data_IF_003635228513
#
_entry.id   IF_003635228513
#
_cell.length_a   1.000
_cell.length_b   1.000
_cell.length_c   1.000
_cell.angle_alpha   90.00
_cell.angle_beta   90.00
_cell.angle_gamma   90.00
#
_symmetry.space_group_name_H-M   'P 1'
#
loop_
_entity.id
_entity.type
_entity.pdbx_description
1 polymer ?
#
# COMPACT_ATOMS: atom_id res chain seq x y z
N UNK A 1 -4.82 13.97 -15.11
CA UNK A 1 -3.29 14.33 -15.04
C UNK A 1 -3.24 12.64 -13.40
N UNK A 2 -1.93 12.71 -13.12
CA UNK A 2 -1.74 11.44 -12.60
C UNK A 2 -1.43 12.12 -10.83
N UNK A 3 -2.24 11.54 -10.31
CA UNK A 3 -2.38 12.17 -8.50
C UNK A 3 -1.33 11.37 -7.96
N UNK A 4 -0.46 12.08 -6.76
CA UNK A 4 0.45 11.69 -5.96
C UNK A 4 0.09 12.44 -4.62
N UNK A 5 0.07 11.54 -3.50
CA UNK A 5 0.05 11.54 -1.75
C UNK A 5 1.76 12.06 -1.49
N UNK A 6 1.61 12.98 -0.71
CA UNK A 6 3.05 13.52 0.09
C UNK A 6 3.18 12.73 0.91
N UNK A 7 3.42 12.23 1.72
CA UNK A 7 4.45 11.77 3.30
C UNK A 7 4.74 13.56 3.82
N UNK A 8 4.91 13.76 5.17
CA UNK A 8 5.23 14.57 5.70
C UNK A 8 7.06 14.92 6.13
N UNK A 9 7.39 13.38 5.35
CA UNK A 9 9.63 13.49 5.55
C UNK A 9 9.58 14.39 4.55
N UNK A 10 8.87 14.47 2.99
CA UNK A 10 9.26 15.42 1.84
C UNK A 10 9.28 16.28 2.45
N UNK A 11 7.90 17.36 2.89
CA UNK A 11 7.81 18.38 3.54
C UNK A 11 8.79 18.70 3.77
N UNK A 12 8.96 18.17 4.78
CA UNK A 12 10.53 18.42 5.92
C UNK A 12 11.53 18.50 5.13
N UNK A 13 11.88 18.01 4.37
CA UNK A 13 13.21 18.24 3.77
C UNK A 13 13.04 19.23 2.63
N UNK A 14 11.93 19.52 2.32
CA UNK A 14 12.06 20.49 1.44
C UNK A 14 11.80 21.74 2.64
N UNK A 15 11.66 22.16 3.45
CA UNK A 15 11.74 23.13 4.34
C UNK A 15 13.15 23.28 5.43
N UNK A 16 13.59 22.14 5.16
CA UNK A 16 14.69 22.13 6.38
C UNK A 16 16.00 22.76 5.84
N UNK A 17 16.83 23.77 7.17
CA UNK A 17 17.85 24.08 6.82
C UNK A 17 18.98 23.28 6.02
N UNK A 18 19.74 23.59 5.11
CA UNK A 18 20.51 22.92 4.40
C UNK A 18 21.32 22.31 5.35
N UNK A 19 21.81 20.49 4.79
CA UNK A 19 22.28 19.94 6.43
C UNK A 19 23.65 20.18 5.69
N UNK A 20 24.65 19.33 6.75
CA UNK A 20 26.13 19.15 6.52
C UNK A 20 26.24 17.36 6.49
N UNK A 21 25.26 17.02 6.61
CA UNK A 21 25.35 15.17 6.07
C UNK A 21 24.80 15.24 4.85
N UNK A 22 25.97 14.41 4.26
CA UNK A 22 25.65 14.26 2.79
C UNK A 22 24.38 13.42 2.39
N UNK A 23 24.02 12.19 3.08
CA UNK A 23 22.94 11.52 2.96
C UNK A 23 21.36 12.94 2.89
N UNK A 24 21.59 13.73 4.12
CA UNK A 24 20.54 14.57 4.18
C UNK A 24 20.74 15.15 3.13
N UNK A 25 21.83 16.02 3.12
CA UNK A 25 21.75 16.78 1.76
C UNK A 25 21.41 16.77 0.57
N UNK A 26 21.45 15.50 -0.11
CA UNK A 26 21.06 14.69 -1.34
C UNK A 26 20.01 14.70 -1.01
N UNK A 27 19.44 14.06 -0.25
CA UNK A 27 17.62 14.26 0.36
C UNK A 27 17.17 15.47 -0.14
N UNK A 28 17.38 16.40 0.55
CA UNK A 28 16.83 17.85 0.12
C UNK A 28 16.99 18.19 -1.26
N UNK A 29 18.00 17.80 -1.43
CA UNK A 29 18.50 18.14 -3.61
C UNK A 29 17.38 17.78 -4.21
N UNK A 30 17.18 16.23 -3.91
CA UNK A 30 16.16 15.18 -5.14
C UNK A 30 14.59 15.75 -4.63
N UNK A 31 14.55 16.27 -3.05
CA UNK A 31 13.01 16.65 -2.87
C UNK A 31 12.86 18.01 -3.89
N UNK A 32 14.04 18.84 -3.31
CA UNK A 32 13.59 20.45 -4.21
C UNK A 32 13.74 20.18 -5.92
N UNK A 33 14.25 19.56 -6.21
CA UNK A 33 14.59 19.20 -7.78
C UNK A 33 13.31 18.34 -8.18
N UNK A 34 12.31 17.52 -7.45
CA UNK A 34 11.74 16.85 -7.93
C UNK A 34 9.92 18.06 -7.69
N UNK A 35 9.64 18.55 -6.58
CA UNK A 35 8.99 19.71 -6.22
C UNK A 35 8.92 20.84 -7.18
N UNK A 36 9.82 21.41 -7.73
CA UNK A 36 10.18 22.76 -8.73
C UNK A 36 10.19 21.91 -10.19
N UNK A 37 10.96 20.60 -10.26
CA UNK A 37 10.36 20.17 -12.25
C UNK A 37 9.49 19.06 -12.13
N UNK A 38 8.87 18.52 -10.98
CA UNK A 38 8.05 17.60 -11.39
C UNK A 38 6.69 17.84 -10.68
N UNK A 39 6.56 18.47 -9.52
CA UNK A 39 5.61 18.89 -8.54
C UNK A 39 4.30 19.13 -9.85
N UNK A 40 4.45 20.10 -10.47
CA UNK A 40 3.32 20.84 -11.29
C UNK A 40 2.73 19.46 -12.51
N UNK A 41 3.36 18.81 -12.91
CA UNK A 41 3.07 17.56 -13.46
C UNK A 41 1.88 16.83 -13.02
N UNK A 42 1.87 16.78 -11.34
CA UNK A 42 1.20 15.74 -10.72
C UNK A 42 0.14 16.83 -9.94
N UNK A 43 -1.06 16.14 -9.72
CA UNK A 43 -2.37 16.72 -9.01
C UNK A 43 -1.65 16.13 -7.51
N UNK A 44 -0.96 17.01 -6.42
CA UNK A 44 -0.62 16.75 -5.34
C UNK A 44 -1.90 16.99 -4.21
N UNK A 45 -1.70 15.51 -3.43
CA UNK A 45 -2.82 15.15 -1.72
C UNK A 45 -1.75 14.98 -0.80
N UNK A 46 -2.20 15.69 -0.03
CA UNK A 46 -1.40 15.52 1.61
C UNK A 46 -3.04 15.09 2.57
N UNK A 47 -2.72 14.33 3.62
CA UNK A 47 -3.77 13.65 4.80
C UNK A 47 -4.11 14.57 5.65
N UNK A 48 -4.93 14.45 6.68
CA UNK A 48 -4.84 15.23 8.00
C UNK A 48 -4.00 14.70 9.26
N UNK A 49 -3.58 13.13 8.42
CA UNK A 49 -2.11 13.31 9.07
C UNK A 49 -1.08 13.79 8.97
N UNK A 50 -0.62 14.36 7.60
CA UNK A 50 0.39 14.95 7.14
C UNK A 50 0.28 16.26 8.00
N UNK A 51 -1.15 16.90 8.02
CA UNK A 51 -1.13 17.88 8.79
C UNK A 51 -1.00 18.14 10.38
N UNK A 52 -1.19 17.20 10.46
CA UNK A 52 -0.35 16.72 12.29
C UNK A 52 0.80 16.87 12.17
N UNK A 53 1.59 15.75 11.96
CA UNK A 53 2.74 15.65 11.60
C UNK A 53 3.99 17.12 11.75
N UNK A 54 3.61 17.67 10.68
CA UNK A 54 4.23 19.08 10.11
C UNK A 54 4.19 19.89 10.85
N UNK A 55 2.49 20.06 11.90
CA UNK A 55 2.38 20.60 12.83
C UNK A 55 3.57 20.76 14.26
N UNK A 56 4.44 19.69 14.10
CA UNK A 56 4.75 19.22 15.51
C UNK A 56 5.88 19.90 15.61
N UNK A 57 6.52 20.10 16.51
CA UNK A 57 8.29 20.58 16.89
C UNK A 57 8.73 22.17 17.00
N UNK A 58 9.36 22.73 16.30
CA UNK A 58 9.79 23.99 16.11
C UNK A 58 8.78 24.62 15.95
N UNK A 59 8.13 25.94 16.28
CA UNK A 59 6.90 26.35 16.00
C UNK A 59 7.49 27.50 14.46
N UNK A 60 8.77 27.64 13.88
CA UNK A 60 9.24 28.56 13.04
C UNK A 60 9.51 27.33 12.31
N UNK A 61 9.67 26.24 12.58
CA UNK A 61 9.99 25.30 11.09
C UNK A 61 8.63 24.87 10.78
N UNK A 62 7.90 24.35 11.69
CA UNK A 62 6.19 24.10 11.89
C UNK A 62 5.24 25.35 10.59
N UNK A 63 5.88 26.48 10.93
CA UNK A 63 4.95 27.59 10.00
C UNK A 63 5.74 27.52 8.65
N UNK A 64 7.06 27.00 8.62
CA UNK A 64 7.12 27.45 6.87
C UNK A 64 6.79 25.97 6.31
N UNK A 65 6.37 24.53 6.63
CA UNK A 65 5.87 23.87 6.23
C UNK A 65 4.61 23.64 5.79
N UNK A 66 3.45 24.20 7.05
CA UNK A 66 2.19 24.64 6.49
C UNK A 66 2.08 25.61 5.44
N UNK A 67 2.76 26.93 5.49
CA UNK A 67 2.55 28.06 4.39
C UNK A 67 2.78 27.23 3.44
N UNK A 68 4.13 25.92 2.67
CA UNK A 68 4.13 25.47 1.72
C UNK A 68 2.94 24.56 1.32
N UNK A 69 2.21 23.91 1.69
CA UNK A 69 1.00 23.53 2.26
C UNK A 69 -0.61 23.89 2.03
N UNK A 70 -0.96 24.91 2.23
CA UNK A 70 -1.76 25.36 2.43
C UNK A 70 -2.59 25.99 1.25
N UNK A 71 -2.07 25.70 0.09
CA UNK A 71 -2.82 25.54 -0.84
C UNK A 71 -3.42 24.28 -1.71
N UNK A 72 -3.01 23.18 -0.98
CA UNK A 72 -2.61 21.71 -1.48
C UNK A 72 -4.57 20.67 -0.58
N UNK A 73 -5.09 20.26 -1.63
CA UNK A 73 -5.64 19.51 -0.89
C UNK A 73 -5.71 18.54 -0.33
N UNK A 74 -6.62 18.19 1.17
CA UNK A 74 -6.58 17.55 1.53
C UNK A 74 -7.03 16.16 2.11
N UNK A 75 -6.36 14.92 2.06
CA UNK A 75 -7.72 13.60 1.90
C UNK A 75 -8.09 13.51 3.64
N UNK A 76 -9.35 13.08 3.74
CA UNK A 76 -9.51 12.33 4.74
C UNK A 76 -9.31 11.19 5.51
N UNK A 77 -8.83 10.73 6.82
CA UNK A 77 -8.36 9.82 7.70
C UNK A 77 -9.72 9.29 7.59
N UNK A 78 -10.17 8.06 6.26
CA UNK A 78 -11.31 7.22 6.47
C UNK A 78 -11.41 6.23 7.76
N UNK A 79 -12.36 5.51 7.75
CA UNK A 79 -12.23 4.38 8.93
C UNK A 79 -11.39 3.15 8.41
N UNK A 80 -12.22 3.31 6.92
CA UNK A 80 -11.23 2.31 5.75
C UNK A 80 -9.78 2.43 5.83
N UNK A 81 -9.34 3.84 5.83
CA UNK A 81 -7.46 3.53 6.01
C UNK A 81 -7.20 3.30 7.17
N UNK A 82 -7.91 3.60 8.45
CA UNK A 82 -7.66 3.30 9.61
C UNK A 82 -7.38 1.66 9.49
N UNK A 83 -8.48 0.74 8.95
CA UNK A 83 -8.59 -0.61 9.28
C UNK A 83 -7.68 -1.26 8.44
N UNK A 84 -7.44 -0.75 7.11
CA UNK A 84 -6.26 -0.70 6.20
C UNK A 84 -4.89 -1.05 7.09
N UNK A 85 -4.82 -0.23 7.51
CA UNK A 85 -3.13 0.33 8.32
C UNK A 85 -3.20 -0.96 9.64
N UNK A 86 -3.98 -1.20 10.15
CA UNK A 86 -4.21 -2.15 10.75
C UNK A 86 -3.65 -3.55 10.18
N UNK A 87 -4.57 -3.86 9.13
CA UNK A 87 -3.93 -5.22 8.48
C UNK A 87 -2.61 -5.03 8.26
N UNK A 88 -1.73 -4.17 7.37
CA UNK A 88 -0.88 -4.07 7.22
C UNK A 88 0.02 -4.36 7.93
N UNK A 89 -0.08 -3.89 9.51
CA UNK A 89 1.08 -3.88 10.75
C UNK A 89 0.83 -5.45 11.37
N UNK A 90 -0.90 -6.46 11.46
CA UNK A 90 -0.62 -7.60 11.36
C UNK A 90 -0.31 -8.72 11.05
N UNK A 91 -0.61 -8.35 9.32
CA UNK A 91 0.27 -9.09 8.29
C UNK A 91 1.61 -9.34 8.42
N UNK A 92 2.20 -8.10 9.33
CA UNK A 92 3.54 -7.95 9.35
C UNK A 92 4.14 -7.23 7.97
N UNK A 93 3.62 -6.80 7.00
CA UNK A 93 3.67 -5.86 6.02
C UNK A 93 4.72 -4.98 6.18
N UNK A 94 4.48 -4.24 7.30
CA UNK A 94 4.60 -3.06 8.07
C UNK A 94 5.06 -3.68 9.26
N UNK A 95 6.25 -3.15 10.07
CA UNK A 95 6.40 -3.24 11.34
C UNK A 95 5.67 -2.33 12.01
N UNK A 96 5.17 -2.72 13.72
CA UNK A 96 4.50 -2.33 14.46
C UNK A 96 5.03 -1.19 14.98
N UNK A 97 6.23 -1.06 14.56
CA UNK A 97 7.12 0.30 15.48
C UNK A 97 6.56 1.33 14.51
N UNK A 98 5.73 0.99 13.37
CA UNK A 98 5.63 1.92 12.11
C UNK A 98 4.49 2.06 11.71
N UNK A 99 3.31 2.04 12.86
CA UNK A 99 2.08 1.89 12.38
C UNK A 99 1.72 3.27 11.47
N UNK A 100 2.39 5.13 11.60
CA UNK A 100 2.07 6.26 11.03
C UNK A 100 2.71 6.00 9.85
N UNK A 101 3.40 4.79 9.37
CA UNK A 101 3.76 4.78 7.69
C UNK A 101 2.67 3.92 7.58
N UNK A 102 2.36 3.17 8.17
CA UNK A 102 1.22 1.79 7.60
C UNK A 102 0.06 2.77 6.88
N UNK A 103 -0.45 3.85 8.31
CA UNK A 103 -1.33 4.76 8.26
C UNK A 103 -1.02 5.69 6.63
N UNK A 104 -0.13 6.23 6.31
CA UNK A 104 -0.18 7.07 4.91
C UNK A 104 -0.33 6.06 4.16
N UNK A 105 0.67 4.67 4.12
CA UNK A 105 0.24 3.76 3.02
C UNK A 105 -1.46 3.26 2.71
N UNK A 106 -1.74 3.15 3.44
CA UNK A 106 -3.49 2.92 3.70
C UNK A 106 -4.36 3.90 3.07
N UNK A 107 -3.95 5.29 3.51
CA UNK A 107 -4.64 6.22 2.99
C UNK A 107 -4.47 6.39 1.81
N UNK A 108 -3.05 6.72 1.32
CA UNK A 108 -2.71 6.58 -0.29
C UNK A 108 -3.72 5.33 -1.42
N UNK A 109 -3.87 4.46 -0.82
CA UNK A 109 -4.42 3.15 -1.42
C UNK A 109 -5.28 3.42 -1.76
N UNK A 110 -6.68 3.39 -0.02
CA UNK A 110 -7.70 3.36 -0.24
C UNK A 110 -8.48 4.86 -0.96
N UNK A 111 -7.31 5.78 -0.71
CA UNK A 111 -7.96 6.74 -1.60
C UNK A 111 -7.49 7.02 -3.57
N UNK A 112 -6.94 5.78 -3.78
CA UNK A 112 -6.77 5.79 -5.22
C UNK A 112 -5.85 6.73 -5.71
N UNK A 113 -4.61 6.92 -5.01
CA UNK A 113 -3.78 7.88 -5.43
C UNK A 113 -2.94 6.97 -6.40
N UNK A 114 -2.37 7.19 -7.31
CA UNK A 114 -1.57 6.84 -8.59
C UNK A 114 -0.26 6.48 -8.03
N UNK A 115 0.17 7.57 -7.32
CA UNK A 115 1.36 7.69 -6.44
C UNK A 115 1.75 7.99 -5.00
N UNK A 116 2.72 7.64 -4.17
CA UNK A 116 2.90 7.94 -2.64
C UNK A 116 4.61 8.06 -2.93
N UNK A 117 4.81 9.40 -2.76
CA UNK A 117 5.89 10.26 -2.00
C UNK A 117 6.83 10.31 -0.74
N UNK A 118 7.64 9.33 -0.60
CA UNK A 118 7.92 9.16 0.58
C UNK A 118 9.76 9.53 0.70
N UNK A 119 10.31 9.92 2.33
CA UNK A 119 11.60 9.22 1.67
C UNK A 119 12.26 8.09 2.72
N UNK A 120 11.39 7.27 3.18
CA UNK A 120 11.33 6.41 4.35
C UNK A 120 10.62 5.60 4.72
N UNK A 121 10.04 4.21 4.32
CA UNK A 121 9.48 3.49 4.48
C UNK A 121 10.49 2.25 4.46
N UNK A 122 10.72 1.56 6.05
CA UNK A 122 11.54 0.29 5.59
C UNK A 122 10.62 -0.85 5.16
N UNK A 123 9.92 -0.74 4.13
CA UNK A 123 9.03 -2.25 4.08
C UNK A 123 9.68 -3.47 3.83
N UNK A 124 9.54 -4.68 4.89
CA UNK A 124 10.16 -5.48 4.69
C UNK A 124 9.29 -6.43 3.84
N UNK A 125 8.66 -6.57 2.95
CA UNK A 125 7.53 -7.42 2.19
C UNK A 125 8.13 -7.46 0.65
N UNK A 126 8.25 -8.87 0.04
CA UNK A 126 8.69 -8.95 -1.21
C UNK A 126 7.37 -9.51 -2.47
N UNK A 127 6.04 -8.44 -1.68
CA UNK A 127 4.63 -9.21 -2.56
C UNK A 127 3.96 -7.77 -2.58
N UNK A 128 4.85 -6.61 -2.74
CA UNK A 128 3.49 -5.35 -3.41
C UNK A 128 3.79 -5.01 -4.89
N UNK A 129 3.04 -5.20 -5.68
CA UNK A 129 3.10 -4.71 -7.07
C UNK A 129 3.43 -3.23 -6.67
N UNK A 130 4.43 -2.64 -7.04
CA UNK A 130 5.14 -1.50 -8.28
C UNK A 130 4.08 -0.66 -7.37
N UNK A 131 4.23 0.72 -6.57
CA UNK A 131 4.38 2.23 -6.83
C UNK A 131 4.68 2.81 -5.51
N UNK A 132 5.95 2.31 -4.62
CA UNK A 132 6.46 3.31 -3.93
C UNK A 132 7.87 3.49 -4.79
N UNK A 133 7.89 5.48 -5.00
CA UNK A 133 8.92 5.67 -5.84
C UNK A 133 10.65 5.54 -5.19
N UNK A 134 11.34 4.99 -6.09
CA UNK A 134 11.77 5.87 -7.18
C UNK A 134 11.93 4.93 -8.54
N UNK A 135 11.35 5.53 -9.59
CA UNK A 135 12.30 4.91 -10.92
C UNK A 135 12.42 6.56 -11.98
N UNK A 136 13.35 6.71 -12.00
CA UNK A 136 13.97 7.47 -12.89
C UNK A 136 14.31 6.45 -14.00
N UNK A 137 13.87 6.50 -15.43
CA UNK A 137 14.11 5.44 -16.59
C UNK A 137 14.08 4.29 -16.49
N UNK A 138 13.02 3.69 -17.07
CA UNK A 138 12.72 3.27 -17.58
C UNK A 138 11.70 3.03 -18.76
N UNK A 139 11.67 3.13 -19.81
CA UNK A 139 11.67 3.53 -21.65
C UNK A 139 10.73 2.19 -22.23
N UNK A 140 9.76 2.34 -22.31
CA UNK A 140 9.12 1.44 -23.41
C UNK A 140 8.27 0.28 -22.94
N UNK A 141 7.17 0.46 -23.65
CA UNK A 141 6.45 -1.07 -23.93
C UNK A 141 6.56 -2.14 -23.35
N UNK A 142 4.90 -2.08 -22.74
CA UNK A 142 3.77 -2.76 -23.43
C UNK A 142 3.18 -3.64 -22.20
N UNK A 143 1.59 -2.98 -21.89
CA UNK A 143 0.46 -3.66 -20.99
C UNK A 143 0.13 -4.65 -21.40
N UNK A 144 0.27 -5.73 -22.50
CA UNK A 144 -0.24 -7.41 -22.56
C UNK A 144 0.68 -7.83 -21.79
N UNK A 145 1.66 -7.95 -20.94
CA UNK A 145 2.12 -9.03 -20.08
C UNK A 145 1.37 -8.44 -19.11
N UNK A 146 0.77 -7.79 -18.57
CA UNK A 146 -0.38 -7.75 -17.54
C UNK A 146 -1.15 -8.36 -17.49
N UNK A 147 -1.75 -8.55 -18.13
CA UNK A 147 -3.29 -9.15 -18.67
C UNK A 147 -3.13 -10.79 -18.43
N UNK A 148 -2.03 -11.28 -19.06
CA UNK A 148 -1.91 -12.26 -19.32
C UNK A 148 -1.45 -13.20 -17.81
N UNK A 149 -1.06 -12.12 -16.82
CA UNK A 149 -0.61 -12.84 -15.38
C UNK A 149 -2.12 -12.49 -14.30
N UNK A 150 -3.16 -11.61 -14.66
CA UNK A 150 -4.02 -11.64 -13.89
C UNK A 150 -5.03 -12.94 -14.21
N UNK A 151 -5.13 -13.54 -15.53
CA UNK A 151 -5.61 -14.75 -16.38
C UNK A 151 -5.35 -15.53 -15.55
N UNK A 152 -3.87 -16.12 -15.45
CA UNK A 152 -3.47 -17.13 -14.63
C UNK A 152 -2.98 -17.14 -13.50
N UNK A 153 -3.09 -16.03 -12.69
CA UNK A 153 -3.80 -16.29 -11.47
C UNK A 153 -5.49 -16.50 -11.03
N UNK A 154 -5.81 -15.97 -11.56
CA UNK A 154 -7.42 -16.03 -11.45
C UNK A 154 -7.78 -17.65 -11.86
N UNK A 155 -7.09 -18.15 -12.74
CA UNK A 155 -7.28 -19.99 -13.11
C UNK A 155 -6.40 -20.41 -12.09
N UNK A 156 -5.41 -20.17 -11.28
CA UNK A 156 -4.70 -20.86 -9.95
C UNK A 156 -5.74 -20.66 -8.63
N UNK A 157 -6.84 -19.76 -8.79
CA UNK A 157 -7.36 -19.54 -7.52
C UNK A 157 -8.79 -20.18 -7.80
N UNK A 158 -8.89 -20.37 -8.69
CA UNK A 158 -10.21 -21.19 -9.25
C UNK A 158 -10.26 -22.69 -9.15
N UNK A 159 -8.92 -23.08 -9.58
CA UNK A 159 -8.49 -24.54 -9.53
C UNK A 159 -8.54 -25.24 -7.79
N UNK A 160 -7.45 -23.82 -7.42
CA UNK A 160 -7.62 -24.22 -5.71
C UNK A 160 -9.17 -24.41 -4.95
N UNK A 161 -9.81 -23.74 -5.46
CA UNK A 161 -11.47 -23.50 -4.89
C UNK A 161 -12.25 -25.11 -5.08
N UNK A 162 -11.82 -25.18 -6.81
CA UNK A 162 -12.76 -26.68 -6.82
C UNK A 162 -11.80 -27.70 -6.04
N UNK A 163 -10.66 -27.69 -6.23
CA UNK A 163 -9.41 -28.87 -5.20
C UNK A 163 -10.88 -28.66 -3.42
N UNK A 164 -10.45 -27.55 -2.91
CA UNK A 164 -11.30 -27.26 -1.30
C UNK A 164 -12.90 -28.19 -1.43
N UNK A 165 -13.32 -27.77 -2.47
CA UNK A 165 -14.93 -28.02 -2.54
C UNK A 165 -15.15 -29.78 -3.06
N UNK A 166 -14.02 -30.22 -4.09
CA UNK A 166 -13.81 -32.08 -3.90
C UNK A 166 -13.25 -32.50 -2.38
N UNK A 167 -12.67 -31.60 -1.90
CA UNK A 167 -12.54 -32.09 -0.53
C UNK A 167 -13.20 -32.31 0.65
N UNK A 168 -14.17 -31.36 0.57
CA UNK A 168 -15.17 -31.16 1.60
C UNK A 168 -16.19 -31.77 0.96
N UNK A 169 -16.28 -32.44 -0.25
CA UNK A 169 -17.77 -33.33 -0.60
C UNK A 169 -17.63 -34.41 -0.45
N UNK A 170 -15.84 -35.15 0.32
CA UNK A 170 -15.62 -36.54 0.24
C UNK A 170 -16.07 -36.83 1.61
N UNK A 171 -15.82 -36.07 2.76
CA UNK A 171 -16.34 -36.53 3.82
C UNK A 171 -17.68 -36.32 4.22
N UNK A 172 -18.46 -36.85 3.52
CA UNK A 172 -20.23 -36.96 3.86
C UNK A 172 -20.42 -38.01 2.66
N UNK A 173 -20.22 -39.66 3.27
CA UNK A 173 -20.59 -40.63 2.59
C UNK A 173 -20.17 -41.65 2.88
N UNK A 174 -20.79 -42.12 4.50
CA UNK A 174 -20.45 -43.57 4.32
C UNK A 174 -21.99 -43.28 5.79
N UNK A 175 -23.06 -43.39 5.12
CA UNK A 175 -24.10 -43.96 5.64
C UNK A 175 -24.77 -45.21 4.40
N UNK A 176 -24.64 -46.28 4.31
CA UNK A 176 -24.84 -47.48 4.00
C UNK A 176 -26.07 -48.44 5.06
N UNK A 177 -27.15 -48.08 4.65
CA UNK A 177 -28.31 -48.48 4.92
C UNK A 177 -28.96 -49.96 4.02
N UNK A 178 -28.45 -51.00 5.06
CA UNK A 178 -29.39 -52.17 4.10
C UNK A 178 -29.24 -52.41 2.65
N UNK A 179 -29.92 -53.92 2.26
CA UNK A 179 -31.28 -54.58 2.11
C UNK A 179 -30.93 -55.58 2.39
N UNK A 180 -32.55 -55.88 3.03
CA UNK A 180 -32.89 -57.53 3.37
C UNK A 180 -32.64 -58.88 2.78
N UNK A 181 -32.62 -60.00 3.97
CA UNK A 181 -32.03 -61.36 3.74
C UNK A 181 -33.48 -61.59 2.30
N UNK A 182 -33.34 -62.91 2.11
CA UNK A 182 -34.24 -64.35 2.66
C UNK A 182 -33.03 -65.53 2.34
N UNK A 183 -33.10 -66.57 3.61
CA UNK A 183 -32.93 -67.89 3.15
C UNK A 183 -31.64 -68.86 3.37
N UNK A 184 -31.79 -69.48 4.26
CA UNK A 184 -30.99 -70.78 4.53
C UNK A 184 -30.09 -71.73 4.99
N UNK A 185 -31.46 -72.10 6.08
CA UNK A 185 -31.00 -73.83 6.60
C UNK A 185 -29.86 -74.25 7.60
N UNK A 186 -30.03 -74.32 8.51
CA UNK A 186 -28.76 -75.25 9.33
C UNK A 186 -28.86 -76.18 8.94
N UNK A 187 -27.81 -76.67 9.36
CA UNK A 187 -27.03 -77.97 9.72
C UNK A 187 -25.67 -78.11 9.75
#
# INVERSE_FOLDING_TARGET
MKTVYIESSVISYLTARPSRDVVTAAKQAITLEWWEEHGTQYEIFLSELVLEEVSFGDSSAAQKRLRIIENIPILETTGNAVELSRILVAEKAIPETSMEDALHIAIAAVQGMDFLLTWGFTISCATFSRSIIFSWLWAGNDQAFYRKKLRTGQAHQQREHERKDCQNNHGLAFQESGPMLPGGTCS
#
